data_IF_847810834176
#
_entry.id   IF_847810834176
#
_cell.length_a   1.000
_cell.length_b   1.000
_cell.length_c   1.000
_cell.angle_alpha   90.00
_cell.angle_beta   90.00
_cell.angle_gamma   90.00
#
_symmetry.space_group_name_H-M   'P 1'
#
loop_
_entity.id
_entity.type
_entity.pdbx_description
1 polymer ?
#
# COMPACT_ATOMS: atom_id res chain seq x y z
N UNK A 1 -3.90 -12.00 -14.54
CA UNK A 1 -4.47 -11.31 -13.70
C UNK A 1 -3.79 -12.21 -12.29
N UNK A 2 -2.68 -11.87 -11.82
CA UNK A 2 -2.45 -12.20 -10.72
C UNK A 2 -2.94 -11.44 -9.29
N UNK A 3 -3.65 -12.33 -8.23
CA UNK A 3 -4.50 -12.00 -7.37
C UNK A 3 -3.62 -11.97 -6.23
N UNK A 4 -3.41 -11.30 -5.88
CA UNK A 4 -2.76 -11.14 -3.82
C UNK A 4 -3.77 -11.95 -2.92
N UNK A 5 -4.00 -12.92 -3.07
CA UNK A 5 -5.19 -13.16 -2.19
C UNK A 5 -4.32 -13.81 -0.86
N UNK A 6 -4.49 -12.80 -0.02
CA UNK A 6 -4.47 -12.99 1.05
C UNK A 6 -6.04 -13.80 2.08
N UNK A 7 -5.49 -15.25 2.13
CA UNK A 7 -6.53 -15.52 2.76
C UNK A 7 -7.23 -15.60 4.31
N UNK A 8 -8.63 -15.32 4.20
CA UNK A 8 -9.77 -15.01 5.37
C UNK A 8 -10.13 -13.60 5.81
N UNK A 9 -11.17 -13.29 5.29
CA UNK A 9 -11.75 -12.20 4.99
C UNK A 9 -12.84 -11.63 4.03
N UNK A 10 -13.79 -10.85 4.03
CA UNK A 10 -14.33 -10.18 2.60
C UNK A 10 -13.49 -9.32 1.76
N UNK A 11 -12.01 -9.22 2.77
CA UNK A 11 -11.32 -8.39 2.23
C UNK A 11 -10.82 -9.14 0.75
N UNK A 12 -9.97 -8.22 -0.32
CA UNK A 12 -9.31 -8.27 -1.14
C UNK A 12 -8.74 -7.21 -1.91
N UNK A 13 -7.30 -7.33 -2.49
CA UNK A 13 -6.57 -6.99 -3.73
C UNK A 13 -6.89 -7.07 -5.09
N UNK A 14 -7.19 -6.38 -5.98
CA UNK A 14 -7.15 -6.69 -7.06
C UNK A 14 -5.94 -6.02 -7.92
N UNK A 15 -5.10 -6.39 -8.23
CA UNK A 15 -4.18 -5.62 -9.80
C UNK A 15 -4.79 -5.47 -10.78
N UNK A 16 -4.80 -3.86 -10.81
CA UNK A 16 -5.21 -3.03 -12.19
C UNK A 16 -3.70 -3.52 -13.32
N UNK A 17 -3.64 -2.48 -14.14
CA UNK A 17 -2.71 -1.88 -14.63
C UNK A 17 -1.20 -1.65 -13.78
N UNK A 18 0.12 -2.22 -14.95
CA UNK A 18 1.07 -2.35 -14.45
C UNK A 18 2.06 -2.25 -15.56
N UNK A 19 2.95 -0.94 -15.40
CA UNK A 19 3.68 -0.35 -16.22
C UNK A 19 5.63 -0.43 -15.41
N UNK A 20 6.50 -0.30 -15.88
CA UNK A 20 7.89 -0.45 -15.82
C UNK A 20 8.12 0.61 -14.35
N UNK A 21 6.85 2.09 -14.56
CA UNK A 21 6.90 3.00 -14.03
C UNK A 21 5.99 3.18 -12.57
N UNK A 22 5.04 2.05 -12.70
CA UNK A 22 3.69 2.28 -11.83
C UNK A 22 2.97 1.02 -11.93
N UNK A 23 2.63 1.02 -10.66
CA UNK A 23 0.89 -0.64 -10.50
C UNK A 23 0.50 0.16 -9.80
N UNK A 24 -1.13 -0.10 -10.48
CA UNK A 24 -2.19 0.01 -10.16
C UNK A 24 -2.81 -1.11 -8.92
N UNK A 25 -3.49 -1.02 -8.29
CA UNK A 25 -4.27 -1.79 -7.63
C UNK A 25 -5.53 -1.62 -6.98
N UNK A 26 -6.47 -2.27 -6.32
CA UNK A 26 -7.99 -1.85 -5.65
C UNK A 26 -7.44 -2.63 -4.38
N UNK A 27 -8.42 -2.08 -3.32
CA UNK A 27 -8.42 -2.89 -2.37
C UNK A 27 -9.93 -2.35 -2.06
N UNK A 28 -10.42 -3.58 -1.89
CA UNK A 28 -11.88 -4.12 -0.86
C UNK A 28 -11.97 -4.06 0.25
N UNK A 29 -12.01 -3.43 1.01
CA UNK A 29 -12.54 -3.51 2.65
C UNK A 29 -13.82 -4.64 2.73
N UNK A 30 -13.63 -5.11 3.86
CA UNK A 30 -14.73 -6.18 4.20
C UNK A 30 -16.09 -5.56 4.63
N UNK A 31 -16.24 -4.41 4.50
CA UNK A 31 -17.51 -3.78 4.37
C UNK A 31 -17.88 -3.29 2.86
N UNK A 32 -16.95 -3.32 1.82
CA UNK A 32 -17.35 -2.97 0.60
C UNK A 32 -16.83 -1.58 0.25
N UNK A 33 -16.25 -1.00 0.51
CA UNK A 33 -15.39 0.09 0.31
C UNK A 33 -14.22 -0.14 -0.80
N UNK A 34 -14.17 0.55 -1.66
CA UNK A 34 -12.89 0.34 -2.59
C UNK A 34 -11.87 1.41 -2.39
N UNK A 35 -11.00 0.98 -2.15
CA UNK A 35 -9.80 1.73 -2.03
C UNK A 35 -8.78 2.01 -3.22
N UNK A 36 -8.35 2.92 -3.47
CA UNK A 36 -7.41 2.92 -4.89
C UNK A 36 -5.63 2.86 -4.31
N UNK A 37 -5.50 1.79 -4.81
CA UNK A 37 -3.86 1.88 -4.20
C UNK A 37 -2.47 2.07 -5.56
N UNK A 38 -1.49 2.86 -5.26
CA UNK A 38 -0.63 3.61 -6.22
C UNK A 38 0.67 3.22 -6.07
N UNK A 39 1.52 2.31 -6.89
CA UNK A 39 2.94 2.50 -6.50
C UNK A 39 3.33 2.75 -7.26
N UNK A 40 4.50 4.35 -7.12
CA UNK A 40 5.37 4.65 -8.34
C UNK A 40 6.71 4.12 -8.35
N UNK A 41 7.62 3.85 -9.48
CA UNK A 41 8.42 2.98 -9.64
C UNK A 41 9.82 3.74 -10.11
N UNK A 42 10.78 4.16 -9.36
CA UNK A 42 11.62 5.19 -10.23
C UNK A 42 13.09 4.45 -9.78
N UNK A 43 13.71 4.28 -10.98
CA UNK A 43 14.85 4.08 -10.70
C UNK A 43 16.43 4.87 -10.17
N UNK A 44 16.86 4.77 -8.95
CA UNK A 44 17.81 5.00 -7.88
C UNK A 44 19.61 4.82 -9.04
N UNK A 45 19.37 6.12 -9.62
CA UNK A 45 20.97 6.72 -9.83
C UNK A 45 22.37 6.11 -9.66
N UNK A 46 22.07 6.22 -7.80
CA UNK A 46 23.29 5.91 -6.83
C UNK A 46 23.23 4.35 -6.07
N UNK A 47 22.59 3.47 -6.65
CA UNK A 47 22.16 2.44 -5.72
C UNK A 47 21.82 1.15 -5.89
N UNK A 48 21.77 1.22 -7.44
CA UNK A 48 21.29 -0.43 -7.91
C UNK A 48 19.75 -0.54 -7.84
N UNK A 49 19.27 0.30 -6.87
CA UNK A 49 18.01 0.47 -6.20
C UNK A 49 16.18 1.10 -7.28
N UNK A 50 15.64 0.54 -6.23
CA UNK A 50 14.14 0.89 -7.24
C UNK A 50 13.82 1.63 -5.82
N UNK A 51 13.83 3.42 -5.98
CA UNK A 51 12.90 3.79 -4.97
C UNK A 51 11.31 3.74 -5.39
N UNK A 52 10.59 3.63 -4.12
CA UNK A 52 9.02 3.02 -4.69
C UNK A 52 8.32 3.77 -3.66
N UNK A 53 7.37 4.99 -3.99
CA UNK A 53 6.51 5.84 -3.87
C UNK A 53 5.04 4.81 -3.83
N UNK A 54 4.18 4.70 -2.46
CA UNK A 54 3.08 4.07 -1.86
C UNK A 54 2.19 5.30 -1.76
N UNK A 55 1.21 5.25 -2.23
CA UNK A 55 -0.31 6.29 -2.27
C UNK A 55 -1.19 5.02 -1.77
N UNK A 56 -2.33 5.50 -0.86
CA UNK A 56 -3.66 4.28 -0.97
C UNK A 56 -4.72 5.88 -0.91
N UNK A 57 -5.36 5.89 -1.46
CA UNK A 57 -6.43 6.87 -1.25
C UNK A 57 -8.15 6.35 -1.41
N UNK A 58 -9.16 6.33 -0.24
CA UNK A 58 -10.45 6.13 0.31
C UNK A 58 -11.25 7.02 -0.63
N UNK A 59 -12.17 6.64 -1.04
CA UNK A 59 -13.51 7.21 -1.86
C UNK A 59 -13.92 8.65 -0.99
N UNK A 60 -13.84 8.10 0.39
CA UNK A 60 -14.28 8.93 1.04
C UNK A 60 -13.52 9.63 1.91
N UNK A 61 -13.64 11.11 2.05
CA UNK A 61 -12.66 12.09 2.34
C UNK A 61 -12.45 11.93 4.45
N UNK A 62 -13.38 11.63 4.74
CA UNK A 62 -13.85 12.32 6.17
C UNK A 62 -13.43 11.72 6.91
N UNK A 63 -12.74 10.78 7.25
CA UNK A 63 -12.45 10.02 8.15
C UNK A 63 -11.12 10.13 8.68
N UNK A 64 -10.86 11.98 9.74
CA UNK A 64 -9.75 11.78 10.21
C UNK A 64 -9.28 10.77 11.40
N UNK A 65 -10.53 9.77 11.81
CA UNK A 65 -10.23 9.11 12.29
C UNK A 65 -10.81 7.64 12.01
N UNK A 66 -9.59 7.34 11.10
CA UNK A 66 -10.04 5.65 9.97
C UNK A 66 -9.22 4.56 10.83
N UNK A 67 -8.24 4.86 11.89
CA UNK A 67 -7.59 4.35 12.64
C UNK A 67 -6.28 3.69 11.07
N UNK A 68 -5.97 5.08 10.78
CA UNK A 68 -4.32 4.94 9.23
C UNK A 68 -5.38 3.64 8.21
N UNK A 69 -5.98 3.40 8.02
CA UNK A 69 -6.76 2.66 7.08
C UNK A 69 -6.10 2.41 5.79
N UNK A 70 -5.52 3.57 5.36
CA UNK A 70 -4.94 4.09 4.29
C UNK A 70 -3.50 3.09 4.26
N UNK A 71 -2.83 3.77 5.70
CA UNK A 71 -1.32 3.06 5.80
C UNK A 71 -1.47 1.40 6.10
N UNK A 72 -2.46 1.15 6.62
CA UNK A 72 -2.77 -0.19 6.81
C UNK A 72 -2.72 -1.17 5.38
N UNK A 73 -3.73 -0.59 4.80
CA UNK A 73 -3.81 -1.06 2.94
C UNK A 73 -2.32 -1.29 2.54
N UNK A 74 -1.61 -0.39 2.42
CA UNK A 74 0.21 -0.38 1.71
C UNK A 74 1.19 -1.28 2.78
N UNK A 75 0.71 -1.06 3.92
CA UNK A 75 1.62 -2.39 4.82
C UNK A 75 1.34 -3.61 4.38
N UNK A 76 -0.12 -4.26 4.58
CA UNK A 76 -0.69 -5.09 4.05
C UNK A 76 0.41 -5.55 2.68
N UNK A 77 0.18 -4.75 1.80
CA UNK A 77 0.68 -4.99 0.55
C UNK A 77 2.25 -5.38 0.65
N UNK A 78 3.10 -4.76 1.04
CA UNK A 78 4.52 -4.36 1.38
C UNK A 78 4.86 -5.68 2.37
N UNK A 79 4.10 -6.24 3.48
CA UNK A 79 4.50 -7.14 4.41
C UNK A 79 4.06 -8.37 3.10
N UNK A 80 3.14 -8.60 2.73
CA UNK A 80 2.62 -9.47 1.91
C UNK A 80 3.67 -9.80 0.43
N UNK A 81 4.56 -8.84 0.19
CA UNK A 81 5.52 -9.06 -1.35
C UNK A 81 6.48 -9.66 -0.46
N UNK A 82 7.03 -9.12 0.85
CA UNK A 82 7.76 -10.25 1.44
C UNK A 82 9.45 -8.96 0.97
N UNK A 83 9.08 -7.66 0.36
CA UNK A 83 10.24 -6.78 0.51
C UNK A 83 10.71 -6.48 1.72
N UNK A 84 10.24 -5.99 2.72
CA UNK A 84 10.44 -5.35 3.90
C UNK A 84 11.39 -6.64 4.53
N UNK A 85 12.13 -7.90 3.93
CA UNK A 85 12.57 -8.85 4.18
C UNK A 85 13.93 -8.70 3.51
N UNK A 86 14.22 -8.28 2.37
CA UNK A 86 15.17 -8.12 1.49
C UNK A 86 16.32 -7.16 2.26
N UNK A 87 17.79 -7.87 1.90
CA UNK A 87 18.84 -6.98 2.78
C UNK A 87 18.48 -5.87 1.75
N UNK A 88 18.75 -4.40 2.33
CA UNK A 88 18.83 -3.18 2.13
C UNK A 88 17.57 -2.22 1.67
N UNK A 89 16.10 -3.15 2.35
CA UNK A 89 15.10 -2.25 2.47
C UNK A 89 15.07 -1.47 3.28
N UNK A 90 14.40 -0.11 3.11
CA UNK A 90 14.48 0.82 3.89
C UNK A 90 12.85 1.41 3.62
N UNK A 91 12.45 1.68 4.94
CA UNK A 91 10.90 1.94 4.79
C UNK A 91 11.33 3.46 5.00
N UNK A 92 10.71 4.58 4.57
CA UNK A 92 10.27 6.23 4.74
C UNK A 92 9.46 6.25 4.65
N UNK A 93 8.69 6.41 6.16
CA UNK A 93 6.92 7.23 6.41
C UNK A 93 6.91 7.82 7.75
N UNK A 94 5.84 8.69 7.93
CA UNK A 94 5.28 9.05 9.14
C UNK A 94 4.57 9.81 8.83
N UNK A 95 3.72 10.97 10.33
CA UNK A 95 2.59 11.07 10.16
C UNK A 95 2.00 12.33 9.47
N UNK A 96 3.14 12.61 8.63
CA UNK A 96 3.30 13.66 7.75
C UNK A 96 2.90 13.49 6.51
N UNK A 97 3.54 12.00 6.00
CA UNK A 97 3.55 11.66 4.93
C UNK A 97 2.56 10.61 4.75
N UNK A 98 2.08 9.90 5.69
CA UNK A 98 0.90 8.96 5.85
C UNK A 98 -0.09 9.76 6.91
N UNK A 99 -1.10 10.36 6.81
CA UNK A 99 -2.02 10.51 7.97
C UNK A 99 -2.29 8.96 8.73
N UNK A 100 -2.31 9.33 9.97
CA UNK A 100 -2.58 7.99 11.12
C UNK A 100 -1.91 7.13 11.04
N UNK A 101 -0.28 7.33 10.34
CA UNK A 101 0.53 6.18 10.58
C UNK A 101 0.84 5.70 12.29
N UNK A 102 1.38 6.89 13.37
CA UNK A 102 1.54 6.63 14.70
C UNK A 102 0.09 6.61 15.57
N UNK A 103 -0.60 6.59 15.07
CA UNK A 103 -1.75 6.04 15.18
C UNK A 103 -2.97 4.37 14.38
N UNK A 104 -1.72 4.39 13.44
CA UNK A 104 -2.42 3.33 13.01
C UNK A 104 -2.29 2.18 13.94
N UNK A 105 -3.62 1.16 13.68
CA UNK A 105 -3.44 -0.29 14.27
C UNK A 105 -3.94 -1.21 13.34
N UNK A 106 -2.96 -1.80 12.21
CA UNK A 106 -2.91 -2.73 11.49
C UNK A 106 -3.41 -3.71 11.82
N UNK A 107 -4.57 -4.79 12.09
CA UNK A 107 -4.85 -6.28 11.67
C UNK A 107 -4.79 -6.78 11.11
#
# INVERSE_FOLDING_TARGET
>A
MAIVTGIKGKQSYKLGPVTPEQILANHTSAVGHIETLNFTLEPTTMSLGCHVEGSSMSPFWFSLFDNGTNYCNLYKVMKASGLPKTPGFVEFTNEWLCLGFGGSVCK
#
